data_IF_551505790157
#
_entry.id   IF_551505790157
#
_cell.length_a   1.000
_cell.length_b   1.000
_cell.length_c   1.000
_cell.angle_alpha   90.00
_cell.angle_beta   90.00
_cell.angle_gamma   90.00
#
_symmetry.space_group_name_H-M   'P 1'
#
loop_
_entity.id
_entity.type
_entity.pdbx_description
1 polymer ?
#
# COMPACT_ATOMS: atom_id res chain seq x y z
N UNK A 1 27.74 -8.67 -3.32
CA UNK A 1 26.53 -8.37 -2.70
C UNK A 1 25.66 -7.62 -1.69
N UNK A 2 26.57 -7.44 -0.80
CA UNK A 2 26.11 -6.53 -0.02
C UNK A 2 25.71 -4.89 -0.29
N UNK A 3 26.95 -4.64 -0.89
CA UNK A 3 26.63 -3.14 -1.76
C UNK A 3 25.40 -2.98 -2.19
N UNK A 4 24.34 -4.11 -2.96
CA UNK A 4 23.62 -3.86 -3.23
C UNK A 4 22.70 -3.64 -2.92
N UNK A 5 22.42 -4.39 -1.45
CA UNK A 5 21.65 -3.29 -0.59
C UNK A 5 21.94 -1.85 -0.01
N UNK A 6 23.02 -1.88 -0.02
CA UNK A 6 23.56 -0.53 0.67
C UNK A 6 23.16 0.53 -0.07
N UNK A 7 22.78 0.13 -1.27
CA UNK A 7 22.33 1.12 -2.30
C UNK A 7 20.99 1.61 -2.32
N UNK A 8 20.39 0.58 -1.68
CA UNK A 8 18.89 0.35 -1.43
C UNK A 8 18.60 1.70 -0.58
N UNK A 9 17.16 2.22 -1.20
CA UNK A 9 17.12 3.11 0.09
C UNK A 9 15.53 2.72 0.33
N UNK A 10 15.85 2.38 1.56
CA UNK A 10 14.11 1.42 2.10
C UNK A 10 13.77 2.95 2.75
N UNK A 11 14.28 4.26 2.58
CA UNK A 11 13.44 5.25 2.64
C UNK A 11 12.35 5.83 1.65
N UNK A 12 12.64 4.97 0.85
CA UNK A 12 12.26 5.72 -0.61
C UNK A 12 10.94 5.48 -0.77
N UNK A 13 10.43 6.28 -1.06
CA UNK A 13 8.83 6.43 -1.05
C UNK A 13 8.27 5.14 -1.96
N UNK A 14 6.87 4.87 -1.36
CA UNK A 14 6.47 3.75 -1.90
C UNK A 14 4.89 4.33 -1.77
N UNK A 15 4.60 4.13 -3.17
CA UNK A 15 3.01 4.67 -4.19
C UNK A 15 2.35 3.89 -4.07
N UNK A 16 0.92 3.76 -4.11
CA UNK A 16 0.52 2.51 -4.12
C UNK A 16 -1.33 2.81 -4.74
N UNK A 17 -2.29 2.50 -5.15
CA UNK A 17 -3.33 2.11 -6.15
C UNK A 17 -4.85 2.09 -5.29
N UNK A 18 -4.33 2.14 -3.81
CA UNK A 18 -5.56 1.63 -2.79
C UNK A 18 -6.67 2.75 -3.25
N UNK A 19 -6.31 3.58 -2.84
CA UNK A 19 -7.68 5.11 -3.46
C UNK A 19 -8.40 4.62 -4.71
N UNK A 20 -7.32 3.94 -5.30
CA UNK A 20 -7.97 3.78 -7.28
C UNK A 20 -8.80 2.59 -6.88
N UNK A 21 -8.46 1.50 -6.25
CA UNK A 21 -8.80 0.18 -6.34
C UNK A 21 -10.25 0.53 -5.57
N UNK A 22 -10.23 1.36 -4.64
CA UNK A 22 -11.08 1.27 -3.64
C UNK A 22 -12.43 1.56 -4.38
N UNK A 23 -12.01 2.98 -4.81
CA UNK A 23 -13.33 3.83 -5.17
C UNK A 23 -13.81 2.97 -6.75
N UNK A 24 -13.06 2.19 -7.23
CA UNK A 24 -13.54 1.26 -8.60
C UNK A 24 -14.70 0.20 -8.10
N UNK A 25 -14.44 0.10 -6.58
CA UNK A 25 -15.19 -0.74 -5.80
C UNK A 25 -16.37 -0.43 -5.41
N UNK A 26 -16.91 0.88 -5.10
CA UNK A 26 -17.45 1.95 -4.65
C UNK A 26 -17.66 2.07 -3.29
N UNK A 27 -16.38 1.61 -2.71
CA UNK A 27 -16.18 1.52 -1.04
C UNK A 27 -15.23 2.64 -0.50
N UNK A 28 -16.02 3.14 0.60
CA UNK A 28 -15.35 4.31 1.71
C UNK A 28 -14.36 3.87 1.99
N UNK A 29 -13.57 4.71 2.50
CA UNK A 29 -12.33 4.19 3.27
C UNK A 29 -13.05 3.43 4.75
N UNK A 30 -14.10 3.59 5.24
CA UNK A 30 -14.43 3.28 6.43
C UNK A 30 -15.33 1.88 5.81
N UNK A 31 -15.50 1.86 5.16
CA UNK A 31 -16.01 0.50 4.73
C UNK A 31 -14.91 -0.63 4.15
N UNK A 32 -13.67 -0.08 3.53
CA UNK A 32 -12.40 -0.60 3.37
C UNK A 32 -11.99 -1.02 4.21
N UNK A 33 -11.65 -0.03 5.79
CA UNK A 33 -11.40 -0.47 7.53
C UNK A 33 -11.90 -1.52 7.72
N UNK A 34 -13.27 -1.73 7.55
CA UNK A 34 -14.16 -2.56 7.99
C UNK A 34 -14.01 -3.94 7.36
N UNK A 35 -13.56 -4.11 6.33
CA UNK A 35 -13.40 -5.35 5.80
C UNK A 35 -11.98 -5.88 6.47
N UNK A 36 -10.58 -4.56 6.24
CA UNK A 36 -9.65 -5.49 6.89
C UNK A 36 -9.53 -5.30 8.37
N UNK A 37 -10.32 -4.73 8.97
CA UNK A 37 -10.13 -5.05 10.92
C UNK A 37 -8.90 -3.61 11.21
N UNK A 38 -9.21 -2.69 10.10
CA UNK A 38 -8.43 -1.45 10.81
C UNK A 38 -9.43 -0.01 10.66
N UNK A 39 -8.49 0.49 11.33
CA UNK A 39 -9.77 1.98 11.61
C UNK A 39 -9.59 2.90 9.48
N UNK A 40 -10.69 3.72 10.22
CA UNK A 40 -10.42 4.40 8.51
C UNK A 40 -9.21 5.51 8.53
N UNK A 41 -9.01 5.64 9.61
CA UNK A 41 -7.81 6.93 9.54
C UNK A 41 -6.82 5.97 8.97
N UNK A 42 -6.18 4.63 9.53
CA UNK A 42 -5.53 4.05 8.99
C UNK A 42 -5.37 3.88 7.71
N UNK A 43 -6.62 3.23 6.67
CA UNK A 43 -6.76 3.53 5.58
C UNK A 43 -6.56 4.80 5.26
N UNK A 44 -6.90 5.92 5.17
CA UNK A 44 -6.82 7.06 4.97
C UNK A 44 -4.90 7.52 5.31
N UNK A 45 -4.49 7.01 6.44
CA UNK A 45 -2.90 7.14 6.14
C UNK A 45 -2.25 6.52 5.04
N UNK A 46 -2.65 5.40 4.71
CA UNK A 46 -2.06 4.34 3.34
C UNK A 46 -2.03 5.39 2.25
N UNK A 47 -3.55 5.98 1.98
CA UNK A 47 -3.72 6.31 0.99
C UNK A 47 -2.84 7.58 0.24
N UNK A 48 -2.54 8.21 1.77
CA UNK A 48 -2.09 9.41 1.74
C UNK A 48 -0.27 8.95 1.46
N UNK A 49 0.33 7.95 1.36
CA UNK A 49 1.52 7.68 1.20
C UNK A 49 2.24 8.04 3.10
N UNK A 50 1.50 7.83 4.02
CA UNK A 50 1.92 8.48 5.62
C UNK A 50 2.42 7.29 6.31
N UNK A 51 1.84 6.17 5.77
CA UNK A 51 2.10 4.98 6.84
C UNK A 51 2.23 3.79 5.82
N UNK A 52 2.85 3.12 6.01
CA UNK A 52 3.04 1.99 4.85
C UNK A 52 2.72 0.51 5.60
N UNK A 53 1.56 0.00 5.17
CA UNK A 53 1.01 -1.35 6.05
C UNK A 53 2.13 -2.51 6.70
N UNK A 54 1.62 -2.87 7.22
CA UNK A 54 2.97 -4.36 7.48
C UNK A 54 2.71 -5.58 6.46
N UNK A 55 3.40 -6.05 6.26
CA UNK A 55 3.11 -7.33 5.14
C UNK A 55 1.77 -7.61 5.08
N UNK A 56 1.67 -8.26 6.62
CA UNK A 56 0.13 -9.05 6.61
C UNK A 56 -1.13 -8.31 6.25
N UNK A 57 -0.82 -6.47 6.39
CA UNK A 57 -1.39 -5.92 5.82
C UNK A 57 -1.93 -5.61 4.47
N UNK A 58 -0.72 -5.52 3.80
CA UNK A 58 -0.79 -5.53 2.55
C UNK A 58 -1.05 -6.76 1.84
N UNK A 59 -0.97 -7.94 2.15
CA UNK A 59 -1.26 -9.19 1.68
C UNK A 59 -3.16 -9.09 1.98
N UNK A 60 -3.04 -8.45 3.14
CA UNK A 60 -5.21 -8.75 2.92
C UNK A 60 -5.83 -7.65 1.86
N UNK A 61 -4.80 -6.31 1.66
CA UNK A 61 -5.50 -5.52 0.70
C UNK A 61 -5.44 -6.46 -0.27
N UNK A 62 -4.21 -6.76 -0.97
CA UNK A 62 -4.20 -7.34 -2.09
C UNK A 62 -5.04 -8.72 -2.64
N UNK A 63 -5.74 -9.12 -1.36
CA UNK A 63 -6.51 -10.39 -1.01
C UNK A 63 -8.03 -9.55 -1.74
N UNK A 64 -8.10 -8.75 -1.05
CA UNK A 64 -9.36 -7.71 -1.13
C UNK A 64 -9.47 -7.52 -2.38
N UNK A 65 -8.72 -6.81 -2.77
CA UNK A 65 -8.68 -6.20 -4.84
C UNK A 65 -8.62 -7.46 -5.75
N UNK A 66 -7.73 -8.67 -5.49
CA UNK A 66 -7.83 -9.47 -6.23
C UNK A 66 -6.27 -8.91 -7.35
N UNK A 67 -5.38 -7.90 -6.55
CA UNK A 67 -4.18 -7.99 -7.47
C UNK A 67 -3.14 -8.43 -6.38
N UNK A 68 -2.13 -8.55 -7.21
CA UNK A 68 -0.74 -8.76 -6.35
C UNK A 68 -0.07 -7.24 -5.18
N UNK A 69 0.04 -7.88 -4.47
CA UNK A 69 1.19 -6.79 -3.91
C UNK A 69 1.77 -5.83 -4.40
N UNK A 70 2.50 -6.27 -5.44
CA UNK A 70 3.47 -5.90 -6.62
C UNK A 70 2.56 -4.99 -7.33
N UNK A 71 1.20 -4.94 -7.60
CA UNK A 71 0.57 -4.65 -8.54
C UNK A 71 0.02 -2.82 -7.95
N UNK A 72 -0.08 -3.14 -6.62
CA UNK A 72 -0.79 -2.02 -5.80
C UNK A 72 0.10 -1.37 -4.78
N UNK A 73 1.07 -1.82 -4.44
CA UNK A 73 2.54 -1.24 -3.98
C UNK A 73 3.66 -1.05 -4.97
N UNK A 74 4.08 0.21 -5.06
CA UNK A 74 5.29 0.01 -5.78
C UNK A 74 6.76 1.60 -5.29
N UNK A 75 7.66 0.70 -5.58
CA UNK A 75 8.65 1.79 -5.06
C UNK A 75 8.93 3.05 -6.02
N UNK A 76 8.89 4.61 -6.08
CA UNK A 76 9.47 5.44 -6.88
C UNK A 76 11.00 4.98 -6.69
N UNK A 77 11.13 4.64 -8.09
CA UNK A 77 13.26 4.89 -8.91
C UNK A 77 13.10 5.38 -9.37
N UNK A 78 12.63 6.72 -9.33
CA UNK A 78 12.89 7.91 -10.40
C UNK A 78 14.59 8.18 -10.35
N UNK A 79 15.40 7.70 -9.17
CA UNK A 79 16.51 7.70 -9.15
C UNK A 79 17.31 7.18 -10.56
N UNK A 80 16.64 6.04 -10.78
CA UNK A 80 17.56 5.46 -11.46
C UNK A 80 17.79 6.36 -13.06
#
# INVERSE_FOLDING_TARGET
>A
MLDTYAHVKYACHVKNRVRELRSAKGMSQGELGNVLGVSRQTINSIENERYMPSLPLALAIARCFEQSVENIFTVDEEES
#
